data_IF_124711002912
#
_entry.id   IF_124711002912
#
_cell.length_a   1.000
_cell.length_b   1.000
_cell.length_c   1.000
_cell.angle_alpha   90.00
_cell.angle_beta   90.00
_cell.angle_gamma   90.00
#
_symmetry.space_group_name_H-M   'P 1'
#
loop_
_entity.id
_entity.type
_entity.pdbx_description
1 polymer ?
#
# COMPACT_ATOMS: atom_id res chain seq x y z
N UNK A 1 -11.21 -6.92 17.05
CA UNK A 1 -11.07 -7.59 15.52
C UNK A 1 -9.80 -8.74 15.72
N UNK A 2 -10.28 -9.94 15.33
CA UNK A 2 -9.31 -11.31 15.41
C UNK A 2 -8.83 -10.97 14.07
N UNK A 3 -7.40 -11.61 14.22
CA UNK A 3 -6.49 -11.36 12.99
C UNK A 3 -6.71 -12.06 11.72
N UNK A 4 -7.60 -13.02 11.70
CA UNK A 4 -8.83 -12.95 10.17
C UNK A 4 -9.30 -12.39 9.32
N UNK A 5 -10.04 -11.57 10.79
CA UNK A 5 -10.93 -10.32 10.35
C UNK A 5 -9.96 -9.22 9.44
N UNK A 6 -9.18 -8.89 10.27
CA UNK A 6 -8.09 -8.36 9.60
C UNK A 6 -7.43 -8.16 8.63
N UNK A 7 -7.15 -9.47 8.59
CA UNK A 7 -6.39 -10.09 7.00
C UNK A 7 -8.11 -10.13 5.74
N UNK A 8 -8.77 -10.43 6.43
CA UNK A 8 -10.02 -10.57 5.29
C UNK A 8 -9.87 -8.87 4.88
N UNK A 9 -10.69 -7.90 5.47
CA UNK A 9 -11.06 -6.51 5.33
C UNK A 9 -9.24 -6.08 4.86
N UNK A 10 -7.92 -6.02 5.11
CA UNK A 10 -6.84 -6.06 4.09
C UNK A 10 -6.84 -6.42 2.64
N UNK A 11 -7.55 -7.47 2.62
CA UNK A 11 -7.66 -8.36 0.85
C UNK A 11 -8.72 -6.75 0.24
N UNK A 12 -9.81 -7.21 0.69
CA UNK A 12 -11.01 -6.47 0.30
C UNK A 12 -10.47 -5.12 0.24
N UNK A 13 -9.62 -4.12 0.83
CA UNK A 13 -9.24 -3.03 0.52
C UNK A 13 -8.43 -2.84 -0.80
N UNK A 14 -7.59 -4.19 -0.85
CA UNK A 14 -6.56 -3.90 -1.57
C UNK A 14 -7.35 -4.22 -3.15
N UNK A 15 -8.14 -5.37 -2.76
CA UNK A 15 -8.70 -5.66 -4.25
C UNK A 15 -9.52 -4.50 -4.82
N UNK A 16 -10.67 -3.35 -3.51
CA UNK A 16 -11.28 -1.93 -4.17
C UNK A 16 -9.82 -1.42 -4.48
N UNK A 17 -9.11 -0.68 -4.35
CA UNK A 17 -8.19 -0.05 -4.37
C UNK A 17 -7.46 -0.33 -5.95
N UNK A 18 -7.00 -1.57 -5.94
CA UNK A 18 -6.89 -2.41 -7.66
C UNK A 18 -7.78 -2.14 -8.67
N UNK A 19 -8.91 -2.11 -8.49
CA UNK A 19 -10.12 -2.57 -9.56
C UNK A 19 -10.74 -0.64 -9.63
N UNK A 20 -10.76 0.28 -8.47
CA UNK A 20 -10.57 1.85 -8.54
C UNK A 20 -9.29 2.20 -9.69
N UNK A 21 -8.50 1.94 -9.18
CA UNK A 21 -7.36 2.44 -9.96
C UNK A 21 -7.10 1.56 -11.93
N UNK A 22 -7.79 0.47 -11.81
CA UNK A 22 -7.94 0.25 -13.80
C UNK A 22 -8.92 0.89 -13.48
N UNK A 23 -9.68 1.46 -13.22
CA UNK A 23 -10.99 2.14 -13.87
C UNK A 23 -10.81 3.34 -14.36
N UNK A 24 -9.94 3.83 -12.97
CA UNK A 24 -9.12 5.11 -13.32
C UNK A 24 -8.36 5.31 -14.69
N UNK A 25 -7.37 4.11 -14.87
CA UNK A 25 -6.49 3.89 -15.58
C UNK A 25 -7.48 3.96 -17.48
N UNK A 26 -8.13 3.50 -17.19
CA UNK A 26 -9.12 3.34 -18.64
C UNK A 26 -10.38 4.34 -18.64
N UNK A 27 -10.62 5.40 -18.02
CA UNK A 27 -11.25 6.59 -18.42
C UNK A 27 -10.26 6.91 -18.27
N UNK A 28 -8.88 7.48 -18.04
CA UNK A 28 -8.17 8.54 -18.16
C UNK A 28 -8.23 8.89 -19.53
N UNK A 29 -8.56 9.82 -20.26
CA UNK A 29 -8.40 10.49 -21.85
C UNK A 29 -7.15 10.24 -22.15
N UNK A 30 -6.34 9.41 -23.43
CA UNK A 30 -5.02 10.06 -24.22
C UNK A 30 -4.90 11.17 -24.71
N UNK A 31 -4.46 12.49 -24.41
CA UNK A 31 -4.00 13.60 -25.30
C UNK A 31 -4.71 14.05 -25.70
N UNK A 32 -5.17 15.54 -24.71
CA UNK A 32 -5.58 16.58 -25.47
C UNK A 32 -7.73 16.33 -25.56
N UNK A 33 -8.18 14.93 -25.13
CA UNK A 33 -9.85 14.85 -24.98
C UNK A 33 -9.82 14.81 -24.19
N UNK A 34 -11.26 15.61 -23.84
CA UNK A 34 -12.47 15.47 -22.18
C UNK A 34 -11.91 14.27 -21.39
N UNK A 35 -11.99 14.12 -20.33
CA UNK A 35 -12.37 13.11 -19.10
C UNK A 35 -13.82 12.86 -19.20
N UNK A 36 -14.20 11.67 -19.73
CA UNK A 36 -15.25 10.57 -19.74
C UNK A 36 -16.30 10.95 -18.14
N UNK A 37 -15.61 11.03 -16.85
CA UNK A 37 -15.74 11.43 -15.73
C UNK A 37 -16.16 12.77 -15.63
N UNK A 38 -17.05 13.37 -14.72
CA UNK A 38 -17.41 14.70 -14.21
C UNK A 38 -16.43 14.99 -13.39
N UNK A 39 -16.11 16.00 -13.22
CA UNK A 39 -15.12 16.87 -12.21
C UNK A 39 -15.23 16.19 -10.80
N UNK A 40 -16.58 16.30 -10.43
CA UNK A 40 -17.30 15.80 -9.08
C UNK A 40 -16.48 14.27 -8.95
N UNK A 41 -17.45 13.38 -9.53
CA UNK A 41 -16.76 12.28 -9.68
C UNK A 41 -15.39 11.76 -9.70
N UNK A 42 -14.45 12.22 -10.35
CA UNK A 42 -13.39 12.47 -9.84
C UNK A 42 -12.39 12.76 -8.73
N UNK A 43 -13.26 13.78 -8.32
CA UNK A 43 -13.05 13.97 -6.84
C UNK A 43 -13.67 13.37 -5.82
N UNK A 44 -14.21 12.04 -5.99
CA UNK A 44 -15.09 11.56 -5.07
C UNK A 44 -14.11 10.28 -5.28
N UNK A 45 -13.64 9.75 -6.26
CA UNK A 45 -12.85 8.32 -6.60
C UNK A 45 -11.50 9.07 -5.74
N UNK A 46 -11.16 10.19 -5.88
CA UNK A 46 -9.93 10.39 -4.49
C UNK A 46 -10.23 10.30 -3.36
N UNK A 47 -11.40 11.12 -3.13
CA UNK A 47 -11.58 10.68 -1.28
C UNK A 47 -11.43 9.31 -1.02
N UNK A 48 -12.55 8.65 -1.93
CA UNK A 48 -12.34 6.79 -2.03
C UNK A 48 -10.75 6.46 -1.56
N UNK A 49 -10.18 6.64 -2.18
CA UNK A 49 -8.44 6.62 -2.65
C UNK A 49 -7.81 7.26 -1.00
N UNK A 50 -8.51 7.93 -0.18
CA UNK A 50 -8.40 8.64 0.74
C UNK A 50 -8.51 7.67 1.87
N UNK A 51 -9.83 7.34 2.14
CA UNK A 51 -10.49 6.85 3.20
C UNK A 51 -9.69 5.38 3.26
N UNK A 52 -9.90 4.35 1.86
CA UNK A 52 -8.77 3.01 1.86
C UNK A 52 -7.47 3.60 2.17
N UNK A 53 -6.73 4.78 1.93
CA UNK A 53 -5.83 4.51 2.85
C UNK A 53 -5.64 4.35 4.10
N UNK A 54 -6.41 5.50 4.60
CA UNK A 54 -6.15 5.55 5.95
C UNK A 54 -6.75 4.20 6.32
N UNK A 55 -7.68 3.64 5.57
CA UNK A 55 -8.31 2.19 6.92
C UNK A 55 -7.01 1.36 6.47
N UNK A 56 -6.46 1.04 5.11
CA UNK A 56 -4.88 0.24 5.27
C UNK A 56 -4.13 0.34 5.95
N UNK A 57 -3.25 1.64 6.41
CA UNK A 57 -2.93 1.95 7.43
C UNK A 57 -3.38 1.72 8.98
N UNK A 58 -4.36 1.76 9.32
CA UNK A 58 -5.31 1.46 10.74
C UNK A 58 -5.13 -0.02 10.63
N UNK A 59 -5.29 -0.56 9.91
CA UNK A 59 -5.00 -2.14 9.61
C UNK A 59 -3.90 -3.14 10.29
N UNK A 60 -2.79 -2.00 9.29
CA UNK A 60 -1.21 -2.68 9.02
C UNK A 60 -0.94 -1.84 11.16
N UNK A 61 -1.12 -1.29 11.55
CA UNK A 61 -1.09 -1.16 13.02
C UNK A 61 -1.65 -1.74 13.76
N UNK A 62 -2.32 -2.54 13.54
CA UNK A 62 -3.33 -3.24 14.46
C UNK A 62 -2.94 -4.52 14.36
N UNK A 63 -2.05 -4.98 13.57
CA UNK A 63 -1.31 -6.47 13.16
C UNK A 63 0.24 -6.21 13.04
N UNK A 64 0.91 -4.81 13.58
CA UNK A 64 2.09 -4.76 13.81
C UNK A 64 2.96 -4.81 12.70
N UNK A 65 2.24 -4.67 11.51
CA UNK A 65 3.24 -4.60 10.56
C UNK A 65 3.34 -2.84 10.33
N UNK A 66 4.57 -2.41 10.89
CA UNK A 66 5.38 -1.89 10.26
C UNK A 66 5.82 -1.19 9.09
N UNK A 67 5.34 -0.23 8.44
CA UNK A 67 5.36 0.25 6.77
C UNK A 67 6.94 -0.10 7.29
N UNK A 68 7.50 -0.95 6.74
CA UNK A 68 9.09 -0.46 6.61
C UNK A 68 9.55 0.62 5.55
N UNK A 69 9.62 1.97 6.00
CA UNK A 69 10.28 2.94 5.18
C UNK A 69 11.14 2.80 4.66
N UNK A 70 11.36 2.60 3.38
CA UNK A 70 12.48 2.87 2.55
C UNK A 70 13.76 3.74 2.73
N UNK A 71 14.50 3.05 3.26
CA UNK A 71 16.36 4.37 4.02
C UNK A 71 16.68 4.36 2.70
N UNK A 72 17.30 5.59 2.83
CA UNK A 72 18.45 5.94 1.57
C UNK A 72 19.42 5.18 2.30
N UNK A 73 20.07 5.02 1.18
CA UNK A 73 21.63 3.81 1.24
C UNK A 73 22.44 5.49 1.84
N UNK A 74 22.47 6.47 1.77
CA UNK A 74 23.18 7.44 2.56
C UNK A 74 22.62 7.65 4.06
N UNK A 75 21.38 7.06 4.44
CA UNK A 75 21.08 7.84 5.60
C UNK A 75 21.56 6.55 7.13
N UNK A 76 21.50 7.20 8.34
CA UNK A 76 21.70 6.09 9.30
C UNK A 76 21.16 5.21 9.23
N UNK A 77 21.83 3.80 9.10
CA UNK A 77 20.98 2.32 9.04
C UNK A 77 20.80 2.46 10.37
N UNK A 78 19.31 1.54 9.93
CA UNK A 78 18.71 1.26 11.28
C UNK A 78 19.24 -0.16 12.33
N UNK A 79 19.32 -0.03 13.68
CA UNK A 79 20.38 -1.26 14.61
C UNK A 79 19.55 -2.52 14.05
N UNK A 80 19.93 -3.06 12.88
CA UNK A 80 19.72 -4.64 12.67
C UNK A 80 20.85 -5.27 13.37
N UNK A 81 20.13 -5.95 14.10
CA UNK A 81 20.77 -7.51 14.78
C UNK A 81 21.19 -8.52 14.16
N UNK A 82 22.53 -7.65 13.68
CA UNK A 82 23.78 -8.54 12.65
C UNK A 82 23.60 -10.33 13.35
N UNK A 83 23.59 -11.20 12.58
CA UNK A 83 23.63 -13.07 13.09
C UNK A 83 24.63 -13.27 12.55
N UNK A 84 25.65 -13.64 13.17
CA UNK A 84 26.58 -14.40 13.11
C UNK A 84 26.73 -15.40 12.86
N UNK A 85 26.62 -15.84 11.21
CA UNK A 85 26.86 -16.99 11.08
C UNK A 85 28.40 -17.65 10.87
N UNK A 86 28.58 -18.49 12.13
CA UNK A 86 30.04 -19.11 11.89
C UNK A 86 30.46 -20.50 10.82
N UNK A 87 31.18 -20.27 10.06
CA UNK A 87 31.31 -20.91 8.89
C UNK A 87 31.85 -22.34 9.31
N UNK A 88 31.71 -23.57 8.78
CA UNK A 88 31.80 -24.80 9.15
C UNK A 88 33.59 -24.99 8.91
N UNK A 89 34.33 -25.26 9.04
CA UNK A 89 35.67 -25.93 8.76
C UNK A 89 35.62 -26.74 7.84
N UNK A 90 36.14 -26.65 6.29
CA UNK A 90 36.77 -27.86 5.52
C UNK A 90 37.86 -28.83 6.14
N UNK A 91 37.23 -29.34 6.10
CA UNK A 91 37.48 -30.84 6.08
C UNK A 91 38.50 -31.17 5.11
#
# INVERSE_FOLDING_TARGET
MNTEELSKEQRVLRQMRKTLASVVKDATPLGGRPNPLKDSTIQEIKDCFVLISERERELAEKLGFEQAKPYYADGEQPNSNVVNFVKPNKE
#
